data_IF_240920589160
#
_entry.id   IF_240920589160
#
_cell.length_a   1.000
_cell.length_b   1.000
_cell.length_c   1.000
_cell.angle_alpha   90.00
_cell.angle_beta   90.00
_cell.angle_gamma   90.00
#
_symmetry.space_group_name_H-M   'P 1'
#
loop_
_entity.id
_entity.type
_entity.pdbx_description
1 polymer ?
#
# COMPACT_ATOMS: atom_id res chain seq x y z
N UNK A 1 -11.60 15.63 41.23
CA UNK A 1 -12.09 15.26 40.31
C UNK A 1 -10.78 14.11 39.18
N UNK A 2 -10.75 13.19 39.65
CA UNK A 2 -10.27 12.40 39.65
C UNK A 2 -10.31 10.59 38.14
N UNK A 3 -9.78 11.16 37.31
CA UNK A 3 -10.31 9.98 35.85
C UNK A 3 -9.42 8.64 36.41
N UNK A 4 -10.01 8.05 36.25
CA UNK A 4 -9.38 6.64 36.87
C UNK A 4 -8.34 5.72 35.86
N UNK A 5 -7.10 5.47 36.35
CA UNK A 5 -6.81 4.60 34.91
C UNK A 5 -6.81 3.39 35.13
N UNK A 6 -6.75 2.72 33.60
CA UNK A 6 -7.64 1.58 32.91
C UNK A 6 -5.75 0.64 33.69
N UNK A 7 -5.93 -0.66 34.16
CA UNK A 7 -4.56 -1.30 34.51
C UNK A 7 -4.28 -1.89 33.19
N UNK A 8 -3.20 -2.06 32.61
CA UNK A 8 -2.30 -3.05 31.77
C UNK A 8 -2.16 -4.29 31.98
N UNK A 9 -2.73 -5.47 31.42
CA UNK A 9 -2.79 -6.66 31.14
C UNK A 9 -1.63 -7.21 30.39
N UNK A 10 -0.51 -7.14 31.02
CA UNK A 10 0.98 -8.09 30.28
C UNK A 10 0.15 -9.45 30.05
N UNK A 11 0.16 -9.75 28.50
CA UNK A 11 -0.33 -11.26 28.01
C UNK A 11 1.42 -11.56 27.57
N UNK A 12 1.75 -12.58 28.68
CA UNK A 12 3.14 -13.21 28.92
C UNK A 12 2.56 -14.43 27.99
N UNK A 13 3.21 -14.35 26.62
CA UNK A 13 2.80 -15.80 26.22
C UNK A 13 3.92 -16.56 26.22
N UNK A 14 4.14 -17.55 27.38
CA UNK A 14 5.15 -19.04 27.36
C UNK A 14 5.17 -19.82 26.34
N UNK A 15 5.65 -19.82 24.86
CA UNK A 15 6.47 -20.78 23.68
C UNK A 15 6.70 -22.04 24.65
N UNK A 16 6.09 -22.97 25.31
CA UNK A 16 6.73 -24.38 25.44
C UNK A 16 7.57 -24.92 24.47
N UNK A 17 8.59 -24.96 24.29
CA UNK A 17 9.53 -26.20 23.59
C UNK A 17 8.87 -27.58 23.86
N UNK A 18 8.50 -27.78 22.61
CA UNK A 18 8.87 -29.30 22.97
C UNK A 18 9.58 -30.24 21.57
N UNK A 19 10.66 -30.12 22.40
CA UNK A 19 11.90 -31.22 21.34
C UNK A 19 11.34 -32.53 21.18
N UNK A 20 11.51 -33.21 19.88
CA UNK A 20 11.78 -35.11 20.02
C UNK A 20 12.80 -35.32 19.75
N UNK A 21 13.81 -35.55 20.41
CA UNK A 21 14.45 -36.37 19.57
C UNK A 21 14.25 -38.08 19.54
N UNK A 22 14.50 -38.83 18.55
CA UNK A 22 14.15 -40.18 19.12
C UNK A 22 15.57 -40.94 18.29
N UNK A 23 16.96 -41.26 19.04
CA UNK A 23 17.88 -41.61 19.06
C UNK A 23 17.03 -43.68 18.51
N UNK A 24 17.83 -44.45 18.31
CA UNK A 24 18.07 -45.78 18.10
C UNK A 24 17.13 -46.07 16.23
N UNK A 25 18.12 -47.09 15.86
CA UNK A 25 19.50 -48.24 15.80
C UNK A 25 19.64 -48.24 15.02
N UNK A 26 20.55 -49.08 14.66
CA UNK A 26 21.11 -49.94 13.42
C UNK A 26 21.05 -51.56 13.26
N UNK A 27 21.15 -51.61 12.39
CA UNK A 27 21.31 -53.45 11.77
C UNK A 27 20.10 -54.26 11.15
N UNK A 28 20.68 -54.23 9.67
CA UNK A 28 20.88 -55.92 9.34
C UNK A 28 19.16 -56.34 8.68
N UNK A 29 19.16 -56.45 7.87
CA UNK A 29 18.98 -57.50 7.09
C UNK A 29 18.42 -57.77 5.56
N UNK A 30 19.24 -57.86 4.60
CA UNK A 30 19.00 -57.88 3.31
C UNK A 30 17.53 -59.37 2.90
N UNK A 31 17.06 -58.39 1.96
CA UNK A 31 16.29 -59.69 1.16
C UNK A 31 15.73 -59.04 -0.01
N UNK A 32 16.27 -59.55 -1.27
CA UNK A 32 16.22 -59.12 -2.45
C UNK A 32 14.78 -59.03 -3.26
N UNK A 33 14.32 -58.03 -3.97
CA UNK A 33 13.60 -58.45 -5.18
C UNK A 33 12.26 -57.72 -4.86
N UNK A 34 12.10 -55.95 -4.47
CA UNK A 34 11.15 -55.51 -5.16
C UNK A 34 11.70 -54.10 -5.89
N UNK A 35 11.41 -54.39 -7.20
CA UNK A 35 11.24 -53.23 -8.18
C UNK A 35 10.40 -52.03 -7.68
N UNK A 36 11.25 -51.23 -7.31
CA UNK A 36 10.81 -49.76 -7.48
C UNK A 36 10.50 -48.98 -8.63
N UNK A 37 9.23 -49.66 -9.26
CA UNK A 37 8.66 -48.98 -10.45
C UNK A 37 8.51 -47.79 -10.23
N UNK A 38 8.92 -46.67 -10.61
CA UNK A 38 8.61 -45.23 -10.54
C UNK A 38 7.52 -45.28 -11.29
N UNK A 39 6.04 -45.05 -10.49
CA UNK A 39 4.59 -44.94 -11.24
C UNK A 39 4.79 -43.37 -11.39
N UNK A 40 4.61 -43.12 -12.62
CA UNK A 40 4.78 -41.76 -13.48
C UNK A 40 3.45 -41.31 -12.87
N UNK A 41 3.25 -39.83 -12.20
CA UNK A 41 2.78 -38.77 -11.66
C UNK A 41 1.69 -39.19 -12.90
N UNK A 42 2.01 -39.23 -13.70
CA UNK A 42 0.80 -39.43 -15.01
C UNK A 42 -0.83 -39.83 -14.87
N UNK A 43 -1.69 -39.53 -14.56
CA UNK A 43 -2.92 -39.48 -15.18
C UNK A 43 -4.37 -39.39 -13.68
N UNK A 44 -5.13 -38.59 -14.13
CA UNK A 44 -6.24 -37.94 -12.91
C UNK A 44 -5.88 -36.65 -13.04
N UNK A 45 -5.40 -35.69 -13.87
CA UNK A 45 -6.55 -34.67 -13.80
C UNK A 45 -7.92 -34.79 -13.84
N UNK A 46 -9.05 -35.13 -13.51
CA UNK A 46 -10.16 -33.95 -13.86
C UNK A 46 -10.07 -32.61 -14.25
N UNK A 47 -10.31 -32.49 -15.31
CA UNK A 47 -10.75 -30.91 -15.59
C UNK A 47 -11.63 -30.84 -14.99
N UNK A 48 -11.41 -29.90 -13.74
CA UNK A 48 -12.37 -29.29 -13.06
C UNK A 48 -13.09 -28.20 -13.99
N UNK A 49 -14.46 -27.77 -14.29
CA UNK A 49 -14.95 -26.75 -14.86
C UNK A 49 -14.24 -25.15 -13.87
N UNK A 50 -13.89 -24.79 -15.05
CA UNK A 50 -13.66 -23.30 -14.58
C UNK A 50 -15.04 -22.36 -14.19
N UNK A 51 -15.85 -23.10 -13.86
CA UNK A 51 -17.11 -22.83 -13.81
C UNK A 51 -17.91 -22.59 -13.01
N UNK A 52 -17.07 -23.81 -11.98
CA UNK A 52 -18.08 -24.31 -10.41
C UNK A 52 -16.86 -23.14 -9.69
N UNK A 53 -16.83 -22.30 -9.69
CA UNK A 53 -16.57 -21.23 -8.15
C UNK A 53 -17.59 -20.53 -7.85
N UNK A 54 -18.41 -21.14 -6.35
CA UNK A 54 -19.19 -20.43 -5.65
C UNK A 54 -19.37 -19.29 -5.26
N UNK A 55 -20.06 -19.06 -5.88
CA UNK A 55 -20.84 -17.29 -5.63
C UNK A 55 -20.19 -17.13 -4.21
N UNK A 56 -19.42 -17.02 -3.62
CA UNK A 56 -19.42 -16.02 -2.39
C UNK A 56 -20.03 -15.37 -2.30
N UNK A 57 -21.50 -15.87 -1.48
CA UNK A 57 -22.56 -14.69 -1.41
C UNK A 57 -22.25 -13.71 -0.50
N UNK A 58 -21.95 -12.34 -0.82
CA UNK A 58 -21.75 -11.08 0.04
C UNK A 58 -22.68 -10.81 1.17
N UNK A 59 -22.64 -10.69 1.95
CA UNK A 59 -23.62 -10.68 3.12
C UNK A 59 -24.16 -9.15 2.57
N UNK A 60 -24.99 -9.12 3.17
CA UNK A 60 -25.94 -7.15 2.69
C UNK A 60 -24.94 -6.50 4.12
N UNK A 61 -24.69 -6.79 5.55
CA UNK A 61 -23.25 -5.99 6.27
C UNK A 61 -22.01 -5.90 5.19
N UNK A 62 -22.15 -6.58 4.93
CA UNK A 62 -20.31 -6.85 4.05
C UNK A 62 -20.41 -5.74 2.36
N UNK A 63 -22.06 -5.24 2.25
CA UNK A 63 -22.48 -4.69 0.99
C UNK A 63 -22.52 -2.86 1.63
N UNK A 64 -22.97 -2.76 2.87
CA UNK A 64 -22.88 -1.57 3.46
C UNK A 64 -21.83 -1.26 3.59
N UNK A 65 -20.60 -1.92 4.82
CA UNK A 65 -18.69 -1.68 5.13
C UNK A 65 -18.52 -0.97 3.61
N UNK A 66 -18.75 -1.85 2.61
CA UNK A 66 -18.31 -1.33 0.82
C UNK A 66 -18.66 -0.57 0.55
N UNK A 67 -19.86 0.16 0.98
CA UNK A 67 -20.32 1.28 0.42
C UNK A 67 -19.73 2.75 1.28
N UNK A 68 -20.24 2.20 2.67
CA UNK A 68 -19.41 3.07 3.34
C UNK A 68 -17.72 3.49 3.21
N UNK A 69 -17.05 2.42 3.09
CA UNK A 69 -15.48 2.93 3.05
C UNK A 69 -15.62 3.60 1.44
N UNK A 70 -16.44 3.59 0.29
CA UNK A 70 -16.65 4.14 -0.62
C UNK A 70 -16.35 5.48 -0.35
N UNK A 71 -17.74 5.56 0.43
CA UNK A 71 -17.98 7.67 0.55
C UNK A 71 -16.85 8.02 1.59
N UNK A 72 -16.39 7.51 2.30
CA UNK A 72 -15.02 7.62 2.77
C UNK A 72 -14.33 8.17 2.02
N UNK A 73 -13.71 7.13 0.71
CA UNK A 73 -13.06 7.75 -0.28
C UNK A 73 -13.45 8.54 -1.02
N UNK A 74 -14.36 8.73 -1.34
CA UNK A 74 -14.87 10.27 -1.99
C UNK A 74 -14.31 11.13 -1.21
N UNK A 75 -15.19 11.05 0.10
CA UNK A 75 -14.62 12.66 1.27
C UNK A 75 -13.08 12.57 0.95
N UNK A 76 -12.33 12.08 1.19
CA UNK A 76 -11.19 11.68 0.74
C UNK A 76 -10.78 12.83 -0.50
N UNK A 77 -11.05 12.14 -1.57
CA UNK A 77 -10.29 12.74 -3.02
C UNK A 77 -11.00 13.59 -3.23
N UNK A 78 -12.77 14.23 -2.25
CA UNK A 78 -13.16 15.63 -2.72
C UNK A 78 -12.07 16.73 -1.74
N UNK A 79 -11.09 16.22 -0.62
CA UNK A 79 -10.74 17.49 0.06
C UNK A 79 -9.32 17.43 0.04
N UNK A 80 -8.56 15.94 -0.75
CA UNK A 80 -7.37 16.23 -1.23
C UNK A 80 -7.11 17.35 -2.67
N UNK A 81 -6.01 18.12 -2.43
CA UNK A 81 -6.17 18.54 -3.38
C UNK A 81 -4.69 17.77 -4.44
N UNK A 82 -3.82 17.20 -4.23
CA UNK A 82 -3.28 15.97 -4.62
C UNK A 82 -3.24 14.94 -4.27
N UNK A 83 -2.93 13.37 -5.05
CA UNK A 83 -3.30 11.97 -4.76
C UNK A 83 -2.10 11.80 -5.88
N UNK A 84 -1.43 10.74 -4.98
CA UNK A 84 0.06 10.31 -6.00
C UNK A 84 -0.64 8.62 -5.44
N UNK A 85 -0.37 8.16 -6.48
CA UNK A 85 -0.69 6.55 -6.70
C UNK A 85 0.62 5.33 -6.84
N UNK A 86 0.62 4.74 -5.56
CA UNK A 86 2.38 4.40 -5.61
C UNK A 86 2.20 2.64 -5.81
N UNK A 87 3.06 1.50 -5.52
CA UNK A 87 3.01 0.29 -5.90
C UNK A 87 4.13 0.21 -4.71
N UNK A 88 3.65 -0.28 -3.69
CA UNK A 88 4.17 -0.85 -2.29
C UNK A 88 4.64 -2.12 -2.03
N UNK A 89 4.70 -3.32 -3.25
CA UNK A 89 5.25 -4.17 -3.63
C UNK A 89 6.65 -4.61 -3.29
N UNK A 90 6.85 -5.08 -1.71
CA UNK A 90 8.28 -5.73 -1.65
C UNK A 90 8.61 -4.54 -0.18
N UNK A 91 7.91 -3.15 0.21
CA UNK A 91 8.29 -2.83 1.60
C UNK A 91 7.50 -3.67 2.85
N UNK A 92 8.86 -3.69 3.89
CA UNK A 92 8.71 -3.65 5.38
C UNK A 92 7.65 -3.33 6.18
N UNK A 93 7.05 -3.79 7.31
CA UNK A 93 5.96 -2.76 7.78
C UNK A 93 6.71 -1.98 8.81
N UNK A 94 8.41 -1.90 8.78
CA UNK A 94 8.81 -0.77 9.49
C UNK A 94 9.25 0.61 8.71
N UNK A 95 9.32 0.15 7.38
CA UNK A 95 9.53 1.08 6.49
C UNK A 95 8.18 1.77 5.88
N UNK A 96 7.22 0.95 5.84
CA UNK A 96 5.51 1.38 5.79
C UNK A 96 5.06 2.28 7.03
N UNK A 97 5.48 1.76 7.96
CA UNK A 97 5.22 2.53 9.32
C UNK A 97 6.17 3.98 9.27
N UNK A 98 7.40 4.05 8.70
CA UNK A 98 8.57 5.87 9.35
C UNK A 98 7.59 6.34 7.37
N UNK A 99 7.14 5.75 6.56
CA UNK A 99 6.21 6.95 5.74
C UNK A 99 5.10 7.09 5.61
N UNK A 100 4.53 6.60 6.46
CA UNK A 100 3.17 6.98 6.79
C UNK A 100 3.42 8.37 7.94
N UNK A 101 4.54 8.06 9.41
CA UNK A 101 4.79 8.86 10.20
C UNK A 101 5.25 10.41 9.55
N UNK A 102 5.99 10.04 8.59
CA UNK A 102 6.69 11.31 7.78
C UNK A 102 5.48 11.97 6.95
N UNK A 103 4.39 11.20 6.09
CA UNK A 103 3.39 11.80 5.55
C UNK A 103 2.73 12.35 6.76
N UNK A 104 2.26 11.90 7.72
CA UNK A 104 1.87 12.84 9.16
C UNK A 104 2.53 13.90 9.28
N UNK A 105 3.72 14.03 9.46
CA UNK A 105 4.81 14.88 10.11
C UNK A 105 4.25 16.20 9.30
N UNK A 106 4.53 15.86 8.05
CA UNK A 106 3.82 16.90 6.60
C UNK A 106 2.46 16.98 6.54
N UNK A 107 1.10 16.89 7.25
CA UNK A 107 -0.09 17.04 7.22
C UNK A 107 -0.66 15.84 5.84
N UNK A 108 -0.20 15.21 5.47
CA UNK A 108 -0.50 14.09 4.48
C UNK A 108 -0.60 12.96 4.93
N UNK A 109 -1.24 12.12 4.31
CA UNK A 109 -2.15 10.94 4.22
C UNK A 109 -1.89 9.79 3.39
N UNK A 110 -1.49 8.65 4.44
CA UNK A 110 -1.11 7.50 3.08
C UNK A 110 -2.20 6.24 3.58
N UNK A 111 -3.08 5.85 2.77
CA UNK A 111 -3.90 4.45 2.97
C UNK A 111 -3.33 3.37 1.74
N UNK A 112 -3.54 2.19 1.82
CA UNK A 112 -4.07 1.06 1.06
C UNK A 112 -5.67 0.84 0.96
N UNK A 113 -5.41 0.89 -0.72
CA UNK A 113 -6.67 1.24 -0.78
C UNK A 113 -6.89 -0.34 -1.78
N UNK A 114 -8.35 -0.73 -1.56
CA UNK A 114 -8.95 -2.13 -2.61
C UNK A 114 -9.08 -1.49 -3.67
N UNK A 115 -8.20 -1.53 -5.17
CA UNK A 115 -8.37 -0.72 -6.76
C UNK A 115 -10.11 -0.83 -6.90
N UNK A 116 -10.55 -2.26 -6.55
CA UNK A 116 -11.76 -2.07 -7.22
C UNK A 116 -12.73 -1.03 -6.31
N UNK A 117 -12.42 -0.85 -4.85
CA UNK A 117 -13.54 0.11 -4.63
C UNK A 117 -12.82 1.78 -4.71
N UNK A 118 -11.49 1.94 -4.77
CA UNK A 118 -11.02 3.30 -5.88
C UNK A 118 -11.61 3.08 -6.89
N UNK A 119 -11.84 2.71 -7.87
CA UNK A 119 -12.58 2.97 -9.18
C UNK A 119 -13.94 3.28 -9.07
N UNK A 120 -14.81 2.46 -8.13
CA UNK A 120 -15.94 3.26 -7.74
C UNK A 120 -15.95 4.62 -7.22
N UNK A 121 -14.70 4.75 -5.97
CA UNK A 121 -14.71 5.80 -5.71
C UNK A 121 -14.24 7.25 -7.02
N UNK A 122 -13.58 6.94 -8.03
CA UNK A 122 -13.16 7.63 -8.87
C UNK A 122 -14.45 8.02 -9.96
N UNK A 123 -15.38 7.69 -10.36
CA UNK A 123 -16.51 7.53 -11.31
C UNK A 123 -17.04 9.03 -11.24
N UNK A 124 -17.10 9.15 -10.01
CA UNK A 124 -17.74 10.35 -9.58
C UNK A 124 -17.20 11.85 -9.46
N UNK A 125 -15.83 11.59 -9.59
CA UNK A 125 -14.85 12.61 -9.16
C UNK A 125 -14.24 13.10 -10.81
N UNK A 126 -13.84 14.31 -10.59
CA UNK A 126 -12.84 14.60 -11.76
C UNK A 126 -11.18 14.19 -11.86
N UNK A 127 -10.89 13.02 -10.92
CA UNK A 127 -10.08 12.24 -11.29
C UNK A 127 -10.37 10.74 -11.75
N UNK A 128 -11.26 10.63 -12.36
CA UNK A 128 -11.33 9.48 -13.49
C UNK A 128 -10.67 9.40 -14.04
N UNK A 129 -9.80 10.04 -14.99
CA UNK A 129 -8.37 9.45 -15.65
C UNK A 129 -7.49 8.71 -15.19
N UNK A 130 -7.57 8.41 -13.70
CA UNK A 130 -6.22 7.75 -12.98
C UNK A 130 -7.00 6.34 -12.83
N UNK A 131 -8.07 6.05 -12.51
CA UNK A 131 -8.69 4.77 -12.71
C UNK A 131 -7.61 3.49 -13.34
N UNK A 132 -7.05 4.23 -14.18
CA UNK A 132 -6.17 2.76 -15.33
C UNK A 132 -4.75 2.71 -14.16
N UNK A 133 -4.70 3.65 -13.56
CA UNK A 133 -3.50 3.50 -12.71
C UNK A 133 -3.17 2.40 -11.81
N UNK A 134 -5.11 2.52 -11.53
CA UNK A 134 -5.17 0.99 -9.96
C UNK A 134 -4.90 -0.17 -10.58
N UNK A 135 -4.01 -0.41 -11.23
CA UNK A 135 -4.06 -1.99 -11.03
C UNK A 135 -2.92 -2.47 -10.44
N UNK A 136 -3.20 -3.92 -9.83
CA UNK A 136 -2.13 -3.97 -8.58
C UNK A 136 -1.85 -3.87 -7.50
N UNK A 137 -0.74 -4.14 -6.44
CA UNK A 137 -0.97 -3.90 -5.26
C UNK A 137 -0.46 -2.38 -5.11
N UNK A 138 -1.70 -1.45 -5.42
CA UNK A 138 -1.58 -0.32 -4.90
C UNK A 138 -1.87 0.46 -3.90
N UNK A 139 -0.91 1.44 -3.27
CA UNK A 139 -1.34 3.07 -2.63
C UNK A 139 -1.58 4.14 -2.85
N UNK A 140 -2.46 4.73 -1.96
CA UNK A 140 -2.66 6.33 -2.09
C UNK A 140 -1.71 6.91 -1.08
N UNK A 141 -1.11 8.30 -1.52
CA UNK A 141 -1.01 8.98 -0.48
C UNK A 141 -1.37 10.70 -1.07
N UNK A 142 -2.28 11.11 -0.25
CA UNK A 142 -2.88 12.18 -0.45
C UNK A 142 -2.28 13.15 0.66
N UNK A 143 -2.74 14.08 0.09
CA UNK A 143 -2.86 15.84 1.21
C UNK A 143 -2.91 16.83 0.47
N UNK A 144 -3.82 17.96 1.38
CA UNK A 144 -4.43 19.37 0.92
C UNK A 144 -2.98 20.48 0.78
N UNK A 145 -1.81 20.12 0.67
CA UNK A 145 -0.63 20.44 0.06
C UNK A 145 -0.15 20.00 -0.99
N UNK A 146 -0.31 20.42 -2.04
CA UNK A 146 -0.12 20.10 -3.51
C UNK A 146 1.52 19.25 -3.10
N UNK A 147 2.24 19.95 -3.13
CA UNK A 147 4.19 19.62 -2.83
C UNK A 147 4.63 18.50 -1.75
N UNK A 148 3.69 18.67 -0.53
CA UNK A 148 4.32 17.64 0.39
C UNK A 148 4.27 16.06 0.61
N UNK A 149 2.84 15.47 -0.30
CA UNK A 149 2.69 13.96 -0.79
C UNK A 149 3.94 13.58 -1.96
N UNK A 150 3.87 14.65 -2.97
CA UNK A 150 4.95 14.07 -3.76
C UNK A 150 6.48 14.18 -3.45
N UNK A 151 6.95 15.08 -2.23
CA UNK A 151 7.94 15.21 -1.81
C UNK A 151 8.58 14.08 -0.88
N UNK A 152 7.37 13.49 -0.15
CA UNK A 152 7.69 12.49 0.61
C UNK A 152 7.87 11.21 -0.29
N UNK A 153 6.87 10.97 -0.79
CA UNK A 153 7.19 9.79 -1.83
C UNK A 153 7.95 9.18 -2.62
N UNK A 154 8.50 10.75 -3.50
CA UNK A 154 10.04 10.30 -4.02
C UNK A 154 11.27 10.56 -3.01
N UNK A 155 11.33 11.16 -2.10
CA UNK A 155 12.36 10.98 -1.15
C UNK A 155 12.39 9.88 -0.59
N UNK A 156 11.11 9.08 -0.63
CA UNK A 156 11.10 7.55 -0.19
C UNK A 156 11.19 7.12 -0.95
N UNK A 157 11.12 7.40 -2.16
CA UNK A 157 11.42 5.95 -3.66
C UNK A 157 12.89 6.21 -3.63
N UNK A 158 13.65 6.92 -3.49
CA UNK A 158 15.13 7.25 -3.73
C UNK A 158 15.79 6.55 -2.39
N UNK A 159 15.14 6.62 -1.08
CA UNK A 159 15.77 5.88 -0.23
C UNK A 159 15.55 4.34 -0.54
N UNK A 160 14.47 3.68 -1.21
CA UNK A 160 13.83 2.68 -1.42
C UNK A 160 13.21 2.35 -2.89
N UNK A 161 13.95 1.70 -3.91
CA UNK A 161 13.74 1.41 -5.24
C UNK A 161 12.48 0.47 -5.39
N UNK A 162 11.94 -0.41 -4.34
CA UNK A 162 11.42 -1.27 -4.23
C UNK A 162 9.32 -0.02 -4.02
N UNK A 163 9.89 0.89 -4.07
CA UNK A 163 9.02 1.66 -4.27
C UNK A 163 7.95 2.33 -5.79
N UNK A 164 7.51 1.84 -6.60
CA UNK A 164 7.32 2.49 -7.60
C UNK A 164 6.22 3.49 -7.61
N UNK A 165 6.14 4.30 -8.11
CA UNK A 165 5.61 5.58 -8.47
C UNK A 165 4.67 5.46 -10.21
N UNK A 166 3.45 4.99 -10.08
CA UNK A 166 3.04 5.12 -11.30
C UNK A 166 2.49 6.16 -11.96
N UNK A 167 2.21 7.66 -10.98
CA UNK A 167 1.87 8.55 -11.56
C UNK A 167 0.74 9.21 -10.13
N UNK A 168 0.05 10.64 -10.67
CA UNK A 168 -0.34 10.94 -9.34
C UNK A 168 -1.77 12.41 -9.98
N UNK A 169 -2.70 12.49 -9.87
CA UNK A 169 -3.41 13.17 -9.72
C UNK A 169 -3.07 15.11 -8.44
N UNK A 170 -3.50 16.07 -9.95
CA UNK A 170 -3.80 17.43 -9.24
C UNK A 170 -4.69 17.76 -9.42
N UNK A 171 -5.85 17.90 -8.53
CA UNK A 171 -7.34 18.54 -8.97
C UNK A 171 -7.54 17.33 -10.73
N UNK A 172 -8.06 18.65 -11.59
CA UNK A 172 -8.28 17.64 -12.83
C UNK A 172 -7.19 16.91 -14.05
N UNK A 173 -6.08 17.47 -13.27
CA UNK A 173 -4.78 17.27 -14.51
C UNK A 173 -4.34 16.00 -13.89
N UNK A 174 -3.94 14.87 -14.51
CA UNK A 174 -3.37 13.73 -14.52
C UNK A 174 -1.66 13.76 -15.07
N UNK A 175 -1.01 13.19 -13.83
CA UNK A 175 0.47 13.27 -13.57
C UNK A 175 1.20 11.91 -13.95
N UNK A 176 2.27 11.65 -14.95
CA UNK A 176 3.25 10.81 -14.65
C UNK A 176 4.11 10.38 -13.79
N UNK A 177 4.38 9.61 -13.45
CA UNK A 177 5.99 9.46 -12.57
C UNK A 177 6.62 10.70 -12.82
N UNK A 178 7.28 10.96 -14.14
CA UNK A 178 8.14 12.16 -14.17
C UNK A 178 7.28 13.88 -14.21
N UNK A 179 6.59 13.46 -14.00
CA UNK A 179 5.19 14.63 -13.52
C UNK A 179 5.41 14.65 -11.81
N UNK A 180 5.08 13.53 -11.56
CA UNK A 180 5.63 13.30 -10.34
C UNK A 180 6.87 14.10 -9.67
N UNK A 181 7.69 13.46 -10.05
CA UNK A 181 9.10 13.91 -9.61
C UNK A 181 9.75 14.92 -9.41
N UNK A 182 8.69 15.68 -10.63
CA UNK A 182 8.75 17.72 -11.03
C UNK A 182 8.48 18.10 -9.87
N UNK A 183 7.46 17.28 -9.15
CA UNK A 183 6.42 18.41 -7.90
C UNK A 183 7.22 17.96 -6.62
N UNK A 184 7.98 17.26 -7.08
CA UNK A 184 8.97 16.83 -5.71
C UNK A 184 9.93 17.02 -5.76
N UNK A 185 10.35 17.79 -6.72
CA UNK A 185 11.58 19.10 -6.64
C UNK A 185 11.29 20.21 -5.96
N UNK A 186 9.83 20.69 -6.45
CA UNK A 186 9.46 21.31 -5.78
C UNK A 186 9.75 21.89 -4.02
N UNK A 187 10.41 23.23 -4.12
CA UNK A 187 10.54 23.62 -2.53
C UNK A 187 9.39 23.84 -1.42
N UNK A 188 9.47 23.80 -0.34
CA UNK A 188 8.35 24.00 0.18
C UNK A 188 7.98 25.35 0.11
N UNK A 189 6.45 25.57 1.09
CA UNK A 189 5.55 26.52 0.09
C UNK A 189 6.44 27.92 0.93
N UNK A 190 6.95 27.79 2.07
CA UNK A 190 7.45 28.81 2.57
C UNK A 190 9.03 29.22 1.97
N UNK A 191 9.83 28.30 1.31
CA UNK A 191 10.92 28.48 0.67
C UNK A 191 10.68 29.09 -0.85
N UNK A 192 9.40 28.74 -1.23
CA UNK A 192 8.60 29.24 -2.36
C UNK A 192 8.44 30.80 -2.28
N UNK A 193 7.71 31.01 -1.09
CA UNK A 193 7.58 32.61 -0.64
C UNK A 193 8.78 33.60 -0.97
N UNK A 194 9.56 32.47 0.34
CA UNK A 194 11.26 33.59 0.40
C UNK A 194 11.53 33.70 -0.82
N UNK A 195 11.80 32.97 -2.43
CA UNK A 195 12.20 33.23 -3.36
C UNK A 195 11.32 33.98 -3.95
N UNK A 196 10.26 34.16 -4.29
CA UNK A 196 9.66 35.21 -4.45
C UNK A 196 9.85 36.55 -4.14
N UNK A 197 10.23 36.15 -2.61
CA UNK A 197 10.17 37.70 -1.64
C UNK A 197 11.77 38.03 -2.44
N UNK A 198 13.20 37.22 -2.49
CA UNK A 198 14.31 37.39 -2.63
C UNK A 198 14.24 37.66 -4.08
N UNK A 199 13.66 37.48 -5.02
CA UNK A 199 13.70 37.92 -6.66
C UNK A 199 13.21 39.13 -6.31
N UNK A 200 11.94 39.48 -5.86
CA UNK A 200 11.64 41.26 -5.79
C UNK A 200 12.81 42.36 -5.12
N UNK A 201 13.07 41.48 -3.96
CA UNK A 201 14.00 42.29 -3.05
C UNK A 201 15.41 42.67 -3.60
N UNK A 202 15.88 41.33 -4.78
CA UNK A 202 17.12 41.38 -5.12
C UNK A 202 17.13 43.02 -5.86
N UNK A 203 18.17 43.71 -5.93
CA UNK A 203 18.40 44.80 -6.31
C UNK A 203 18.61 44.57 -7.99
N UNK A 204 17.70 45.46 -8.92
CA UNK A 204 17.54 45.59 -9.84
C UNK A 204 19.48 45.56 -11.00
N UNK A 205 20.20 44.98 -10.46
CA UNK A 205 21.29 44.98 -10.77
C UNK A 205 21.80 43.32 -11.27
N UNK A 206 21.35 43.25 -12.33
CA UNK A 206 21.72 41.90 -13.56
C UNK A 206 21.21 42.17 -14.64
#
# INVERSE_FOLDING_TARGET
METPRFPTVGCHLTVRNRGRGSTAGSDAGDSPGRTWSRRPWRRLRARVPHDATPAFGRSAVERAQKQELVAQLHGVFGAAAVVVVTHYSGLSVAEMSDLRNRMRAAGGSFKVTKNRLTKLALQDTELAAIADLFSGPTAIGYSDDPVVAPKIIATFAKDNEKLIILGGAMGSTVLDSAGVKALAELPSLDELRAKIIGLVSAPATK
#
